data_IF_837130331913
#
_entry.id   IF_837130331913
#
_cell.length_a   1.000
_cell.length_b   1.000
_cell.length_c   1.000
_cell.angle_alpha   90.00
_cell.angle_beta   90.00
_cell.angle_gamma   90.00
#
_symmetry.space_group_name_H-M   'P 1'
#
loop_
_entity.id
_entity.type
_entity.pdbx_description
1 polymer ?
#
# COMPACT_ATOMS: atom_id res chain seq x y z
N UNK A 1 28.89 8.06 0.81
CA UNK A 1 29.09 7.84 1.72
C UNK A 1 27.89 6.66 2.53
N UNK A 2 27.82 5.59 2.24
CA UNK A 2 26.66 5.12 2.39
C UNK A 2 26.72 4.47 4.24
N UNK A 3 25.69 5.18 4.65
CA UNK A 3 25.90 4.31 6.14
C UNK A 3 25.14 2.94 6.33
N UNK A 4 25.70 2.78 7.42
CA UNK A 4 25.72 1.33 7.88
C UNK A 4 24.05 0.82 7.79
N UNK A 5 23.87 -0.44 7.02
CA UNK A 5 22.96 -0.93 6.68
C UNK A 5 22.25 -2.27 7.85
N UNK A 6 23.48 -2.34 8.62
CA UNK A 6 23.83 -3.35 9.47
C UNK A 6 22.93 -3.02 10.37
N UNK A 7 21.83 -2.13 11.02
CA UNK A 7 21.40 -2.22 12.23
C UNK A 7 20.01 -2.59 11.76
N UNK A 8 19.57 -3.84 12.48
CA UNK A 8 18.22 -5.17 12.41
C UNK A 8 17.29 -3.85 12.86
N UNK A 9 16.36 -4.38 11.82
CA UNK A 9 14.88 -3.63 12.35
C UNK A 9 14.69 -3.94 13.42
N UNK A 10 14.35 -3.00 14.62
CA UNK A 10 13.95 -3.35 15.96
C UNK A 10 12.27 -3.14 15.88
N UNK A 11 11.85 -4.61 15.61
CA UNK A 11 10.51 -4.80 15.62
C UNK A 11 9.97 -4.24 16.91
N UNK A 12 8.93 -3.52 16.96
CA UNK A 12 8.09 -3.01 18.01
C UNK A 12 7.80 -3.99 18.69
N UNK A 13 8.10 -3.57 20.39
CA UNK A 13 7.38 -4.50 21.45
C UNK A 13 6.19 -5.12 21.29
N UNK A 14 5.41 -5.90 21.45
CA UNK A 14 4.24 -6.04 21.45
C UNK A 14 3.16 -5.30 22.63
N UNK A 15 2.19 -5.32 21.52
CA UNK A 15 1.50 -3.58 22.75
C UNK A 15 0.71 -4.13 23.73
N UNK A 16 0.43 -3.65 24.98
CA UNK A 16 0.00 -4.10 26.02
C UNK A 16 -1.39 -4.26 25.61
N UNK A 17 -2.43 -5.64 26.43
CA UNK A 17 -3.76 -5.99 25.88
C UNK A 17 -4.42 -4.88 26.05
N UNK A 18 -5.57 -4.59 24.76
CA UNK A 18 -6.53 -3.66 24.40
C UNK A 18 -6.38 -2.72 23.76
N UNK A 19 -5.17 -2.54 22.69
CA UNK A 19 -5.03 -1.38 21.85
C UNK A 19 -4.06 -2.48 20.88
N UNK A 20 -4.87 -1.99 19.27
CA UNK A 20 -3.98 -2.52 18.06
C UNK A 20 -2.77 -1.43 17.65
N UNK A 21 -1.80 -1.72 17.35
CA UNK A 21 -0.75 -1.06 17.49
C UNK A 21 -1.19 -0.20 15.47
N UNK A 22 -0.79 0.66 15.16
CA UNK A 22 -0.63 1.67 14.05
C UNK A 22 0.27 1.66 13.50
N UNK A 23 0.80 1.63 12.08
CA UNK A 23 2.13 1.78 11.51
C UNK A 23 2.08 2.43 10.67
N UNK A 24 2.40 3.09 9.77
CA UNK A 24 2.77 4.15 8.58
C UNK A 24 4.10 3.54 8.45
N UNK A 25 3.65 3.21 6.65
CA UNK A 25 4.73 2.51 5.90
C UNK A 25 5.06 3.51 4.56
N UNK A 26 6.01 4.13 4.28
CA UNK A 26 6.54 5.10 3.67
C UNK A 26 7.90 5.04 2.98
N UNK A 27 8.27 5.49 1.87
CA UNK A 27 9.50 5.23 1.51
C UNK A 27 10.62 6.41 2.20
N UNK A 28 12.20 6.38 2.35
CA UNK A 28 12.78 6.18 3.28
C UNK A 28 12.94 7.75 2.91
N UNK A 29 12.85 8.42 1.86
CA UNK A 29 12.97 9.90 1.30
C UNK A 29 11.69 10.34 1.62
N UNK A 30 10.26 9.71 2.42
CA UNK A 30 8.83 10.54 2.01
C UNK A 30 8.45 10.83 0.72
N UNK A 31 8.95 10.31 -0.12
CA UNK A 31 8.16 10.26 -1.48
C UNK A 31 7.40 9.62 -1.79
N UNK A 32 5.82 10.13 -1.96
CA UNK A 32 4.90 9.72 -2.88
C UNK A 32 5.41 8.11 -3.23
N UNK A 33 4.18 7.18 -3.09
CA UNK A 33 4.52 6.01 -4.21
C UNK A 33 3.16 5.58 -4.56
N UNK A 34 3.27 4.62 -5.76
CA UNK A 34 2.56 3.73 -6.49
C UNK A 34 1.61 2.95 -6.07
N UNK A 35 0.31 2.69 -5.84
CA UNK A 35 -0.22 1.32 -5.14
C UNK A 35 -0.90 0.93 -6.92
N UNK A 36 -1.03 -0.37 -7.05
CA UNK A 36 -1.56 -1.02 -8.62
C UNK A 36 -2.58 -1.26 -8.32
N UNK A 37 -3.60 -0.17 -9.11
CA UNK A 37 -4.86 -0.46 -9.28
C UNK A 37 -5.59 -0.49 -10.56
N UNK A 38 -6.99 -1.62 -9.95
CA UNK A 38 -7.41 -1.77 -11.48
C UNK A 38 -8.74 -0.93 -11.40
N UNK A 39 -9.43 -0.50 -12.79
CA UNK A 39 -10.83 0.24 -12.28
C UNK A 39 -11.77 -0.47 -13.74
N UNK A 40 -12.76 -0.20 -13.25
CA UNK A 40 -13.62 -0.77 -14.59
C UNK A 40 -15.25 -0.34 -13.85
N UNK A 41 -15.93 0.23 -15.27
CA UNK A 41 -17.11 0.81 -15.45
C UNK A 41 -18.37 -0.86 -15.08
N UNK A 42 -19.18 -0.72 -14.25
CA UNK A 42 -20.20 -1.41 -14.02
C UNK A 42 -21.13 -0.68 -14.72
N UNK A 43 -21.81 -1.47 -15.96
CA UNK A 43 -23.13 -1.09 -15.77
C UNK A 43 -24.47 -2.09 -15.89
N UNK A 44 -25.72 -1.43 -15.30
CA UNK A 44 -26.80 -1.87 -15.21
C UNK A 44 -27.15 -2.64 -16.35
N UNK A 45 -27.88 -3.95 -15.86
CA UNK A 45 -29.15 -4.60 -17.35
C UNK A 45 -29.35 -3.43 -18.04
N UNK A 46 -29.95 -3.71 -18.95
CA UNK A 46 -31.15 -3.04 -19.91
C UNK A 46 -32.30 -3.01 -19.49
N UNK A 47 -32.91 -1.63 -19.15
CA UNK A 47 -34.27 -1.02 -18.33
C UNK A 47 -34.25 -0.57 -17.10
N UNK A 48 -32.59 -0.54 -16.24
CA UNK A 48 -33.06 -0.13 -15.24
C UNK A 48 -32.68 1.13 -15.15
N UNK A 49 -32.89 2.06 -14.48
CA UNK A 49 -33.03 3.59 -14.00
C UNK A 49 -32.05 3.74 -13.21
N UNK A 50 -30.78 2.69 -13.28
CA UNK A 50 -29.50 2.96 -12.47
C UNK A 50 -28.46 3.52 -13.25
N UNK A 51 -28.09 4.75 -13.14
CA UNK A 51 -26.49 4.81 -14.18
C UNK A 51 -25.22 4.07 -13.76
N UNK A 52 -24.19 4.07 -14.93
CA UNK A 52 -23.45 3.27 -14.75
C UNK A 52 -22.63 3.74 -13.22
N UNK A 53 -21.82 2.86 -12.96
CA UNK A 53 -20.82 3.56 -11.81
C UNK A 53 -19.12 3.15 -11.74
N UNK A 54 -18.72 3.85 -11.81
CA UNK A 54 -17.18 3.35 -11.74
C UNK A 54 -16.59 2.88 -11.10
N UNK A 55 -15.95 1.96 -10.44
CA UNK A 55 -15.49 0.98 -9.03
C UNK A 55 -13.78 0.95 -9.70
N UNK A 56 -12.97 0.65 -8.85
CA UNK A 56 -11.86 0.75 -8.42
C UNK A 56 -11.17 -0.72 -7.72
N UNK A 57 -10.14 -1.57 -7.73
CA UNK A 57 -9.63 -2.32 -6.41
C UNK A 57 -7.98 -2.14 -6.37
N UNK A 58 -7.84 -2.06 -5.29
CA UNK A 58 -6.30 -2.33 -5.01
C UNK A 58 -5.74 -3.89 -5.17
N UNK A 59 -5.05 -3.90 -6.09
CA UNK A 59 -4.37 -5.12 -6.23
C UNK A 59 -3.66 -5.76 -4.82
N UNK A 60 -3.37 -6.48 -4.60
CA UNK A 60 -2.78 -7.01 -3.22
C UNK A 60 -1.51 -8.49 -3.11
N UNK A 61 -0.81 -8.45 -2.64
CA UNK A 61 0.18 -9.55 -2.66
C UNK A 61 0.47 -10.49 -1.44
N UNK A 62 1.86 -11.10 -1.40
CA UNK A 62 1.68 -11.79 0.13
C UNK A 62 3.31 -10.69 0.58
N UNK A 63 2.83 -10.54 1.96
CA UNK A 63 3.57 -9.66 2.79
C UNK A 63 5.22 -9.63 2.40
N UNK A 64 5.70 -8.52 2.46
CA UNK A 64 7.11 -8.32 2.34
C UNK A 64 8.13 -8.79 3.94
N UNK A 65 9.21 -9.07 4.44
CA UNK A 65 9.60 -9.12 5.95
C UNK A 65 9.11 -8.08 6.49
N UNK A 66 8.92 -6.77 6.08
CA UNK A 66 8.76 -5.46 7.03
C UNK A 66 7.48 -5.67 7.58
N UNK A 67 6.58 -5.83 6.52
CA UNK A 67 4.74 -6.14 6.67
C UNK A 67 4.40 -7.23 7.57
N UNK A 68 4.99 -8.54 6.74
CA UNK A 68 4.87 -9.84 7.77
C UNK A 68 4.38 -9.76 9.04
N UNK A 69 5.08 -9.29 10.00
CA UNK A 69 5.05 -9.16 11.25
C UNK A 69 3.47 -8.75 11.68
N UNK A 70 2.67 -7.77 11.04
CA UNK A 70 1.41 -6.50 11.08
C UNK A 70 0.36 -7.29 10.03
N UNK A 71 0.31 -7.81 9.23
CA UNK A 71 -0.27 -8.17 7.89
C UNK A 71 0.39 -9.42 7.16
N UNK A 72 -0.76 -10.51 6.91
CA UNK A 72 -0.06 -10.93 5.95
C UNK A 72 -0.29 -10.61 4.16
N UNK A 73 -0.68 -10.24 3.78
CA UNK A 73 -0.78 -9.21 2.75
C UNK A 73 -0.68 -7.75 2.37
N UNK A 74 -0.07 -7.29 1.93
CA UNK A 74 0.19 -6.10 1.42
C UNK A 74 -0.24 -5.45 -0.08
N UNK A 75 -0.39 -3.98 -0.67
CA UNK A 75 -0.65 -3.86 -1.51
C UNK A 75 0.32 -3.65 -2.64
N UNK A 76 0.35 -4.29 -3.75
CA UNK A 76 1.58 -4.20 -4.89
C UNK A 76 1.83 -2.64 -5.17
N UNK A 77 2.82 -2.35 -4.27
CA UNK A 77 3.63 -0.83 -5.09
C UNK A 77 4.64 -1.16 -6.14
N UNK A 78 4.31 -0.20 -7.28
CA UNK A 78 4.72 -0.01 -8.01
C UNK A 78 6.35 0.57 -7.80
N UNK A 79 7.37 0.10 -8.78
CA UNK A 79 8.63 1.29 -9.09
C UNK A 79 8.36 2.14 -10.55
N UNK A 80 8.61 3.57 -9.78
CA UNK A 80 8.52 4.58 -11.00
C UNK A 80 8.54 4.43 -12.21
N UNK A 81 9.77 3.43 -12.34
CA UNK A 81 10.36 2.95 -14.03
C UNK A 81 9.01 1.93 -14.62
N UNK A 82 8.29 1.37 -13.43
CA UNK A 82 7.06 0.23 -14.04
C UNK A 82 5.79 0.82 -14.48
N UNK A 83 5.28 2.32 -14.04
CA UNK A 83 4.25 2.85 -14.25
C UNK A 83 3.62 2.90 -15.51
N UNK A 84 4.36 3.22 -16.49
CA UNK A 84 4.00 3.56 -17.89
C UNK A 84 3.44 2.07 -18.58
N UNK A 85 4.53 0.94 -17.97
CA UNK A 85 4.38 -0.54 -17.97
C UNK A 85 2.41 -0.65 -17.56
N UNK A 86 2.52 -0.11 -16.53
CA UNK A 86 0.96 -0.57 -15.71
C UNK A 86 0.05 -0.24 -16.47
N UNK A 87 0.14 1.42 -16.69
CA UNK A 87 -0.41 1.93 -17.26
C UNK A 87 -0.97 2.39 -19.10
N UNK A 88 0.00 2.14 -19.33
CA UNK A 88 -0.08 2.04 -21.15
C UNK A 88 0.66 1.10 -22.37
N UNK A 89 1.45 0.29 -21.21
CA UNK A 89 1.71 -0.80 -22.14
C UNK A 89 0.43 -1.88 -22.09
N UNK A 90 -0.79 -2.00 -22.48
CA UNK A 90 -1.40 -2.87 -22.33
C UNK A 90 -1.88 -3.89 -23.30
N UNK A 91 -0.84 -4.93 -23.23
CA UNK A 91 -0.89 -6.28 -24.75
C UNK A 91 -1.73 -7.21 -24.07
N UNK A 92 -2.80 -7.28 -24.17
CA UNK A 92 -3.87 -8.57 -23.56
C UNK A 92 -3.61 -9.60 -23.61
N UNK A 93 -2.06 -10.21 -24.45
CA UNK A 93 -1.44 -11.73 -24.55
C UNK A 93 -0.43 -11.59 -23.60
N UNK A 94 0.04 -10.34 -23.34
CA UNK A 94 1.08 -10.38 -22.20
C UNK A 94 0.92 -9.36 -20.74
N UNK A 95 0.15 -9.35 -19.90
CA UNK A 95 -0.43 -8.67 -19.08
C UNK A 95 1.01 -8.32 -18.04
N UNK A 96 0.90 -7.62 -17.44
CA UNK A 96 2.07 -7.46 -16.31
C UNK A 96 2.44 -8.02 -15.14
N UNK A 97 1.89 -9.36 -15.10
CA UNK A 97 1.77 -10.41 -13.83
C UNK A 97 2.76 -10.04 -13.02
N UNK A 98 4.00 -10.28 -13.85
CA UNK A 98 5.33 -10.09 -12.86
C UNK A 98 5.52 -8.83 -12.15
N UNK A 99 4.71 -7.98 -12.15
CA UNK A 99 5.19 -6.66 -10.99
C UNK A 99 4.17 -7.38 -10.41
N UNK A 100 3.08 -7.98 -10.08
CA UNK A 100 2.28 -8.40 -9.06
C UNK A 100 3.18 -9.39 -8.22
N UNK A 101 4.24 -8.36 -7.28
CA UNK A 101 4.91 -8.79 -6.39
C UNK A 101 5.12 -7.79 -4.86
N UNK A 102 5.70 -8.56 -3.93
CA UNK A 102 5.99 -7.68 -2.91
C UNK A 102 6.93 -6.70 -3.53
N UNK A 103 6.94 -5.54 -2.55
CA UNK A 103 7.72 -4.49 -2.53
C UNK A 103 9.24 -4.56 -1.92
N UNK A 104 10.71 -4.83 -1.85
CA UNK A 104 11.78 -4.53 -1.28
C UNK A 104 11.56 -3.96 -0.05
N UNK A 105 11.62 -4.89 1.12
CA UNK A 105 11.64 -4.49 2.50
C UNK A 105 12.83 -2.97 2.74
N UNK A 106 13.91 -2.99 2.00
CA UNK A 106 14.82 -2.69 2.34
C UNK A 106 14.83 -0.94 1.49
N UNK A 107 13.67 -0.83 0.54
CA UNK A 107 13.30 0.13 0.28
C UNK A 107 12.22 0.83 0.95
N UNK A 108 11.51 0.43 1.75
CA UNK A 108 10.38 0.99 2.50
C UNK A 108 10.96 1.27 4.39
N UNK A 109 10.16 1.92 4.69
CA UNK A 109 10.25 2.23 6.38
C UNK A 109 9.16 2.09 6.81
N UNK A 110 9.16 1.65 8.03
CA UNK A 110 7.68 1.14 8.71
C UNK A 110 8.06 2.21 10.20
N UNK A 111 6.70 3.00 10.62
CA UNK A 111 6.97 3.58 11.81
C UNK A 111 5.69 3.66 12.71
N UNK A 112 5.91 3.54 14.03
CA UNK A 112 4.57 3.94 14.50
C UNK A 112 3.29 5.11 14.17
N UNK A 113 2.93 4.90 14.03
CA UNK A 113 1.29 6.16 13.41
C UNK A 113 0.62 6.34 14.41
N UNK A 114 -0.27 7.70 14.75
CA UNK A 114 -1.39 7.96 15.07
C UNK A 114 -2.09 7.33 15.29
N UNK A 115 -2.75 6.65 16.36
CA UNK A 115 -3.68 5.95 16.41
C UNK A 115 -5.25 6.75 16.19
N UNK A 116 -4.88 7.43 16.38
CA UNK A 116 -6.23 8.61 15.66
C UNK A 116 -7.01 8.52 14.31
N UNK A 117 -6.11 7.96 13.73
CA UNK A 117 -6.20 7.70 11.77
C UNK A 117 -7.12 6.53 11.87
N UNK A 118 -7.59 5.65 13.17
CA UNK A 118 -8.81 4.91 13.07
C UNK A 118 -9.55 5.00 13.41
N UNK A 119 -10.05 5.98 13.50
CA UNK A 119 -11.38 6.76 12.95
C UNK A 119 -12.10 8.09 12.06
N UNK A 120 -12.61 7.59 11.46
CA UNK A 120 -12.65 8.08 9.57
C UNK A 120 -13.19 9.45 10.18
N UNK A 121 -13.66 10.12 11.17
CA UNK A 121 -13.99 11.36 11.27
C UNK A 121 -12.79 12.09 11.92
N UNK A 122 -11.28 12.10 11.81
CA UNK A 122 -10.15 12.52 12.08
C UNK A 122 -9.11 12.04 10.49
N UNK A 123 -9.68 13.32 9.92
CA UNK A 123 -8.92 13.68 8.80
C UNK A 123 -7.89 14.63 8.45
N UNK A 124 -7.09 15.00 9.17
CA UNK A 124 -6.25 16.09 9.26
C UNK A 124 -4.35 15.90 8.94
N UNK A 125 -3.46 16.84 9.40
CA UNK A 125 -2.30 16.42 9.00
C UNK A 125 -1.62 15.61 10.35
N UNK A 126 -2.02 16.14 11.40
CA UNK A 126 -2.09 15.85 12.74
C UNK A 126 -2.02 14.11 12.55
N UNK A 127 -2.77 13.56 11.72
CA UNK A 127 -2.89 11.67 11.68
C UNK A 127 -1.31 11.59 11.17
N UNK A 128 -0.27 12.40 10.95
CA UNK A 128 0.90 11.87 9.99
C UNK A 128 1.97 11.53 11.19
N UNK A 129 1.72 12.45 12.31
CA UNK A 129 2.62 12.91 12.52
C UNK A 129 3.07 11.30 13.86
N UNK A 130 4.03 11.10 14.53
CA UNK A 130 4.17 9.63 15.09
C UNK A 130 3.28 10.28 16.55
N UNK A 131 3.22 8.90 17.01
CA UNK A 131 2.24 8.69 18.06
C UNK A 131 3.11 9.09 19.60
#
# INVERSE_FOLDING_TARGET
MFGDISTPIKLPKKPKAGSKPVYKFEMPDGSPYALAGLFSEWRPRRGSDRAPLDTFSIVTTEANELMEPIHNRMPVILHPRDYDRWLNDYDESRPPIDLLRPYESEGMRMTPANRLVGNVRNNGPEMLNSA
#
